data_IF_156596766644
#
_entry.id   IF_156596766644
#
_cell.length_a   1.000
_cell.length_b   1.000
_cell.length_c   1.000
_cell.angle_alpha   90.00
_cell.angle_beta   90.00
_cell.angle_gamma   90.00
#
_symmetry.space_group_name_H-M   'P 1'
#
loop_
_entity.id
_entity.type
_entity.pdbx_description
1 polymer ?
#
# COMPACT_ATOMS: atom_id res chain seq x y z
N UNK A 1 8.22 -13.78 19.74
CA UNK A 1 9.01 -12.39 19.67
C UNK A 1 8.51 -11.95 18.23
N UNK A 2 8.32 -11.13 17.70
CA UNK A 2 8.27 -10.84 16.35
C UNK A 2 9.97 -10.65 15.87
N UNK A 3 10.34 -11.02 15.23
CA UNK A 3 11.91 -10.61 14.99
C UNK A 3 11.96 -9.25 13.36
N UNK A 4 10.80 -10.04 12.10
CA UNK A 4 10.84 -9.34 11.28
C UNK A 4 9.26 -8.63 10.90
N UNK A 5 9.55 -7.64 9.81
CA UNK A 5 8.09 -6.72 10.05
C UNK A 5 8.36 -6.84 8.21
N UNK A 6 6.61 -7.37 7.59
CA UNK A 6 6.45 -7.43 6.25
C UNK A 6 5.43 -6.08 5.77
N UNK A 7 5.43 -5.55 5.03
CA UNK A 7 4.49 -4.44 4.68
C UNK A 7 3.85 -4.38 3.57
N UNK A 8 2.33 -4.80 3.50
CA UNK A 8 1.59 -4.76 2.15
C UNK A 8 0.99 -3.61 2.06
N UNK A 9 0.74 -3.42 0.83
CA UNK A 9 0.39 -2.00 0.55
C UNK A 9 -0.16 -1.33 -1.10
N UNK A 10 -1.02 -1.18 -1.19
CA UNK A 10 -1.16 -0.90 -2.80
C UNK A 10 -0.27 0.16 -3.57
N UNK A 11 0.15 0.37 -4.63
CA UNK A 11 0.74 1.05 -4.59
C UNK A 11 0.77 2.69 -4.52
N UNK A 12 1.43 3.82 -4.49
CA UNK A 12 1.34 4.92 -3.77
C UNK A 12 0.50 5.33 -2.47
N UNK A 13 0.70 3.75 -1.84
CA UNK A 13 -0.60 3.75 -0.04
C UNK A 13 0.54 4.24 0.99
N UNK A 14 1.99 4.57 0.49
CA UNK A 14 2.50 5.22 1.14
C UNK A 14 3.58 3.78 1.93
N UNK A 15 3.69 3.10 1.21
CA UNK A 15 4.52 1.71 1.85
C UNK A 15 6.46 2.36 2.09
N UNK A 16 6.51 2.96 1.21
CA UNK A 16 8.17 3.51 1.61
C UNK A 16 8.35 4.44 2.70
N UNK A 17 7.36 4.99 2.83
CA UNK A 17 7.44 6.05 3.75
C UNK A 17 7.19 5.56 5.25
N UNK A 18 6.08 4.30 5.46
CA UNK A 18 6.27 3.52 6.62
C UNK A 18 7.09 2.45 6.80
N UNK A 19 7.68 2.03 5.61
CA UNK A 19 9.13 1.49 5.69
C UNK A 19 10.83 2.12 5.80
N UNK A 20 10.41 3.45 5.86
CA UNK A 20 11.17 4.38 6.59
C UNK A 20 11.21 5.15 8.01
N UNK A 21 9.99 4.64 8.58
CA UNK A 21 9.61 5.10 9.66
C UNK A 21 9.93 3.58 10.60
N UNK A 22 9.72 2.88 10.15
CA UNK A 22 9.53 1.30 11.05
C UNK A 22 11.50 0.99 10.75
N UNK A 23 11.83 0.95 9.83
CA UNK A 23 13.76 1.36 10.32
C UNK A 23 14.08 2.15 11.27
N UNK A 24 13.54 3.82 11.21
CA UNK A 24 13.70 4.43 12.58
C UNK A 24 13.72 4.35 13.60
N UNK A 25 12.62 3.74 13.81
CA UNK A 25 12.01 3.38 15.29
C UNK A 25 11.99 2.22 15.42
N UNK A 26 12.06 0.98 15.40
CA UNK A 26 11.81 -0.44 15.56
C UNK A 26 13.20 -1.23 15.94
N UNK A 27 13.30 -1.81 16.70
CA UNK A 27 14.68 -2.85 16.61
C UNK A 27 14.23 -4.08 16.22
N UNK A 28 13.79 -4.27 14.33
CA UNK A 28 13.42 -5.07 13.69
C UNK A 28 13.94 -4.94 12.41
N UNK A 29 13.74 -6.38 11.40
CA UNK A 29 14.35 -6.31 9.69
C UNK A 29 12.57 -5.94 9.17
N UNK A 30 13.15 -5.66 7.73
CA UNK A 30 12.20 -5.81 7.15
C UNK A 30 12.36 -6.59 5.92
N UNK A 31 11.46 -7.91 6.16
CA UNK A 31 11.77 -9.22 5.26
C UNK A 31 10.32 -9.12 3.46
N UNK A 32 10.82 -9.54 2.95
CA UNK A 32 10.08 -9.51 1.42
C UNK A 32 9.68 -10.90 1.39
N UNK A 33 10.29 -11.48 2.25
CA UNK A 33 10.32 -13.52 1.95
C UNK A 33 8.72 -13.87 1.56
N UNK A 34 7.94 -12.99 2.32
CA UNK A 34 6.53 -13.33 1.81
C UNK A 34 5.57 -12.51 1.08
N UNK A 35 6.27 -12.53 -0.22
CA UNK A 35 6.35 -11.07 -1.05
C UNK A 35 6.39 -9.70 -1.55
N UNK A 36 5.98 -9.00 -2.52
CA UNK A 36 6.81 -8.19 -2.64
C UNK A 36 4.99 -7.26 -2.33
N UNK A 37 5.61 -6.13 -1.34
CA UNK A 37 4.97 -5.17 -1.07
C UNK A 37 3.46 -4.76 -1.96
N UNK A 38 3.64 -4.69 -3.10
CA UNK A 38 2.70 -4.53 -4.15
C UNK A 38 2.07 -5.40 -4.85
N UNK A 39 2.82 -6.54 -5.13
CA UNK A 39 2.12 -7.38 -5.86
C UNK A 39 2.02 -9.20 -4.63
N UNK A 40 1.44 -9.01 -3.63
CA UNK A 40 0.52 -9.27 -2.50
C UNK A 40 -0.34 -10.33 -2.99
N UNK A 41 -1.12 -11.36 -2.34
CA UNK A 41 -1.94 -12.34 -2.37
C UNK A 41 -1.29 -13.83 -3.12
N UNK A 42 -0.49 -13.78 -3.50
CA UNK A 42 0.03 -15.38 -4.23
C UNK A 42 1.02 -15.94 -3.55
N UNK A 43 1.49 -15.38 -2.44
CA UNK A 43 2.50 -16.11 -1.58
C UNK A 43 1.83 -16.98 -0.17
N UNK A 44 2.79 -18.01 -0.61
CA UNK A 44 2.61 -18.65 1.20
C UNK A 44 3.24 -18.02 2.41
N UNK A 45 2.24 -17.86 3.29
CA UNK A 45 2.40 -17.22 4.70
C UNK A 45 3.00 -18.57 5.98
N UNK A 46 2.94 -19.47 5.69
CA UNK A 46 3.99 -20.65 6.34
C UNK A 46 5.29 -20.04 7.02
N UNK A 47 5.06 -20.72 8.24
CA UNK A 47 6.12 -20.12 8.93
C UNK A 47 6.78 -18.78 9.45
N UNK A 48 5.74 -18.02 8.95
CA UNK A 48 5.72 -16.33 9.55
C UNK A 48 5.24 -15.97 11.07
N UNK A 49 5.05 -17.08 11.86
CA UNK A 49 4.63 -16.68 12.94
C UNK A 49 5.62 -15.97 14.29
N UNK A 50 6.87 -15.41 13.76
CA UNK A 50 7.69 -14.49 13.72
C UNK A 50 7.35 -13.48 13.17
N UNK A 51 6.77 -12.77 12.51
CA UNK A 51 6.59 -11.75 11.12
C UNK A 51 5.25 -10.87 11.78
N UNK A 52 5.63 -9.32 11.81
CA UNK A 52 4.54 -8.88 11.94
C UNK A 52 4.16 -7.92 10.20
N UNK A 53 3.00 -8.40 9.87
CA UNK A 53 2.47 -8.01 8.68
C UNK A 53 1.67 -6.74 8.94
N UNK A 54 1.93 -5.79 7.94
CA UNK A 54 1.58 -4.26 8.42
C UNK A 54 0.73 -3.96 6.81
N UNK A 55 -0.85 -3.97 6.81
CA UNK A 55 -1.18 -3.43 5.44
C UNK A 55 -1.18 -1.89 5.57
N UNK A 56 -1.16 -1.19 4.64
CA UNK A 56 -1.16 -0.32 4.70
C UNK A 56 -2.38 0.54 3.40
N UNK A 57 -3.29 1.23 3.66
CA UNK A 57 -4.25 1.70 2.61
C UNK A 57 -3.92 3.51 2.69
N UNK A 58 -4.66 3.95 1.82
CA UNK A 58 -5.02 5.32 1.81
C UNK A 58 -6.14 5.90 0.60
N UNK A 59 -6.12 7.19 1.17
CA UNK A 59 -7.74 7.29 0.65
C UNK A 59 -7.89 7.32 -0.64
N UNK A 60 -8.88 7.14 -1.23
CA UNK A 60 -8.94 6.64 -2.76
C UNK A 60 -9.04 7.47 -3.43
N UNK A 61 -9.48 8.86 -2.98
CA UNK A 61 -8.91 9.73 -4.13
C UNK A 61 -7.79 10.41 -3.95
N UNK A 62 -6.99 10.01 -3.27
CA UNK A 62 -5.80 10.65 -3.27
C UNK A 62 -4.66 9.58 -3.83
N UNK A 63 -5.27 8.36 -3.95
CA UNK A 63 -4.84 7.09 -4.07
C UNK A 63 -4.30 7.05 -5.59
N UNK A 64 -5.95 7.51 -6.05
CA UNK A 64 -6.09 7.13 -7.83
C UNK A 64 -5.34 8.62 -8.36
N UNK A 65 -5.16 9.23 -7.67
CA UNK A 65 -4.46 10.73 -8.51
C UNK A 65 -3.26 10.64 -8.31
N UNK A 66 -2.80 9.75 -7.44
CA UNK A 66 -0.69 9.69 -6.92
C UNK A 66 -0.67 8.32 -7.88
N UNK A 67 -1.46 7.27 -8.07
CA UNK A 67 -1.03 6.02 -8.92
C UNK A 67 -0.99 6.63 -10.10
N UNK A 68 -2.06 7.16 -10.68
CA UNK A 68 -2.31 8.34 -12.00
C UNK A 68 -1.05 8.98 -12.75
N UNK A 69 -0.38 9.90 -11.51
CA UNK A 69 0.48 10.57 -11.80
C UNK A 69 2.14 9.83 -12.10
N UNK A 70 2.23 8.59 -10.94
CA UNK A 70 2.99 8.18 -10.91
C UNK A 70 3.20 7.06 -11.73
N UNK A 71 2.18 6.71 -12.14
CA UNK A 71 2.04 5.09 -13.16
C UNK A 71 2.81 4.02 -13.15
N UNK A 72 3.69 3.66 -11.60
CA UNK A 72 4.61 2.65 -11.85
C UNK A 72 4.25 1.47 -12.04
N UNK A 73 5.32 0.99 -12.83
CA UNK A 73 4.92 -0.63 -13.94
C UNK A 73 3.28 -0.71 -14.59
N UNK A 74 3.01 0.79 -14.78
CA UNK A 74 2.10 0.61 -15.63
C UNK A 74 2.44 1.01 -17.36
N UNK A 75 2.50 -0.03 -18.41
CA UNK A 75 1.79 0.09 -19.71
C UNK A 75 2.03 1.73 -19.92
N UNK A 76 2.42 2.35 -21.28
CA UNK A 76 2.41 3.44 -21.40
C UNK A 76 0.98 3.89 -21.72
N UNK A 77 0.06 3.30 -22.37
CA UNK A 77 -1.50 3.31 -23.08
C UNK A 77 -1.99 4.11 -21.63
N UNK A 78 -1.89 3.83 -20.17
CA UNK A 78 -2.34 4.43 -19.32
C UNK A 78 -1.94 5.63 -19.01
N UNK A 79 -1.37 6.26 -19.71
CA UNK A 79 -1.08 7.81 -19.94
C UNK A 79 -2.80 8.18 -20.04
N UNK A 80 -3.35 7.50 -20.80
CA UNK A 80 -4.62 8.19 -21.42
C UNK A 80 -5.38 7.85 -20.27
N UNK A 81 -6.36 8.72 -19.77
CA UNK A 81 -7.42 8.45 -18.38
C UNK A 81 -8.21 7.55 -18.71
N UNK A 82 -8.53 8.00 -19.55
CA UNK A 82 -10.07 6.51 -20.27
C UNK A 82 -9.36 5.06 -19.85
N UNK A 83 -8.45 4.99 -20.52
CA UNK A 83 -7.82 3.51 -20.51
C UNK A 83 -6.86 2.96 -18.98
N UNK A 84 -7.12 4.15 -18.35
CA UNK A 84 -6.64 4.39 -17.05
C UNK A 84 -7.81 3.96 -16.34
N UNK A 85 -8.86 4.43 -16.22
CA UNK A 85 -9.77 4.27 -15.40
C UNK A 85 -10.62 3.19 -15.55
N UNK A 86 -11.22 2.85 -17.01
CA UNK A 86 -11.83 2.06 -17.49
C UNK A 86 -11.78 0.72 -18.36
N UNK A 87 -10.37 0.53 -18.50
CA UNK A 87 -9.90 -0.96 -19.45
C UNK A 87 -9.45 -1.42 -18.29
N UNK A 88 -9.02 -2.51 -19.05
CA UNK A 88 -8.37 -3.83 -17.86
C UNK A 88 -7.07 -3.10 -17.81
N UNK A 89 -6.96 -3.27 -16.16
CA UNK A 89 -5.02 -2.94 -15.59
C UNK A 89 -4.34 -4.03 -15.48
N UNK A 90 -3.12 -4.20 -15.72
CA UNK A 90 -1.88 -5.48 -15.34
C UNK A 90 -0.87 -4.11 -15.73
N UNK A 91 0.12 -4.92 -14.88
CA UNK A 91 1.46 -4.57 -14.85
C UNK A 91 2.68 -4.87 -15.64
N UNK A 92 3.85 -4.43 -15.97
CA UNK A 92 4.98 -4.58 -16.53
C UNK A 92 6.02 -4.40 -16.06
N UNK A 93 7.16 -5.32 -16.25
CA UNK A 93 8.48 -5.28 -15.91
C UNK A 93 9.24 -3.66 -16.91
N UNK A 94 9.04 -2.70 -16.08
CA UNK A 94 9.52 -1.35 -16.76
C UNK A 94 11.04 -1.30 -17.10
N UNK A 95 12.23 -1.78 -16.18
CA UNK A 95 13.46 -2.33 -16.01
C UNK A 95 13.83 -2.95 -17.28
N UNK A 96 12.92 -4.60 -17.63
CA UNK A 96 13.47 -5.54 -18.22
C UNK A 96 12.87 -5.74 -19.51
N UNK A 97 11.81 -5.85 -19.84
CA UNK A 97 11.19 -6.64 -21.46
C UNK A 97 10.14 -5.71 -21.36
N UNK A 98 9.37 -4.92 -20.51
CA UNK A 98 7.48 -4.69 -20.73
C UNK A 98 6.91 -5.96 -20.42
N UNK A 99 7.76 -6.92 -20.07
CA UNK A 99 6.29 -8.51 -20.08
C UNK A 99 5.82 -7.96 -18.85
N UNK A 100 4.65 -8.72 -18.91
CA UNK A 100 3.70 -8.41 -18.03
C UNK A 100 4.13 -9.33 -16.59
N UNK A 101 3.78 -8.42 -15.19
CA UNK A 101 4.08 -8.94 -13.81
C UNK A 101 3.02 -9.87 -13.45
N UNK A 102 2.71 -11.06 -13.50
CA UNK A 102 1.97 -12.29 -13.39
C UNK A 102 1.16 -12.00 -11.77
N UNK A 103 2.20 -11.64 -11.04
CA UNK A 103 1.89 -11.98 -9.33
C UNK A 103 1.45 -10.53 -9.15
N UNK A 104 1.14 -9.88 -9.97
CA UNK A 104 0.54 -8.50 -9.95
C UNK A 104 -1.30 -8.43 -10.20
N UNK A 105 -1.71 -9.85 -11.03
CA UNK A 105 -3.10 -10.12 -11.42
C UNK A 105 -3.70 -10.30 -10.16
N UNK A 106 -5.39 -10.49 -10.51
CA UNK A 106 -6.17 -10.56 -9.59
C UNK A 106 -6.16 -12.10 -8.60
N UNK A 107 -6.18 -11.34 -7.40
CA UNK A 107 -5.93 -12.08 -6.05
C UNK A 107 -6.35 -13.53 -6.31
N UNK A 108 -7.38 -13.59 -6.70
CA UNK A 108 -8.65 -14.52 -6.57
C UNK A 108 -8.78 -15.43 -8.05
N UNK A 109 -9.28 -14.41 -9.16
CA UNK A 109 -9.16 -14.97 -10.46
C UNK A 109 -7.93 -15.10 -11.72
N UNK A 110 -6.95 -14.85 -11.27
CA UNK A 110 -5.16 -14.89 -11.65
C UNK A 110 -5.67 -14.01 -13.14
N UNK A 111 -6.77 -13.60 -13.52
CA UNK A 111 -6.80 -12.82 -14.65
C UNK A 111 -6.67 -11.10 -14.39
N UNK A 112 -6.22 -10.52 -15.53
CA UNK A 112 -5.85 -9.02 -15.22
C UNK A 112 -7.39 -8.40 -14.76
N UNK A 113 -7.30 -7.27 -13.83
CA UNK A 113 -8.51 -6.63 -13.45
C UNK A 113 -9.34 -5.47 -14.85
N UNK A 114 -10.29 -5.88 -14.39
CA UNK A 114 -10.97 -5.06 -15.30
C UNK A 114 -11.09 -3.61 -15.76
N UNK A 115 -10.71 -3.03 -14.37
CA UNK A 115 -10.52 -2.04 -14.31
C UNK A 115 -9.77 -1.41 -12.97
N UNK A 116 -9.26 -0.38 -12.68
CA UNK A 116 -8.95 0.28 -11.50
C UNK A 116 -9.58 0.01 -9.89
N UNK A 117 -10.94 0.00 -10.64
CA UNK A 117 -11.63 0.36 -8.90
C UNK A 117 -11.67 -1.28 -8.82
N UNK A 118 -11.70 -2.28 -10.08
CA UNK A 118 -11.72 -3.48 -9.24
C UNK A 118 -10.62 -3.85 -8.69
N UNK A 119 -9.13 -3.64 -8.95
CA UNK A 119 -8.33 -3.44 -8.88
C UNK A 119 -8.30 -3.38 -7.27
N UNK A 120 -8.59 -1.87 -6.95
CA UNK A 120 -8.52 -1.02 -5.79
C UNK A 120 -9.23 -2.31 -4.72
N UNK A 121 -10.48 -2.59 -4.68
CA UNK A 121 -11.79 -3.52 -4.11
C UNK A 121 -11.08 -4.80 -4.09
N UNK A 122 -10.23 -5.40 -4.83
CA UNK A 122 -9.55 -6.79 -4.52
C UNK A 122 -8.39 -6.22 -3.34
N UNK A 123 -7.80 -5.84 -3.97
CA UNK A 123 -6.77 -5.56 -2.45
C UNK A 123 -7.04 -5.55 -1.50
N UNK A 124 -8.30 -4.73 -1.12
CA UNK A 124 -8.90 -4.26 -0.21
C UNK A 124 -9.72 -5.10 0.29
N UNK A 125 -10.33 -5.60 -0.25
CA UNK A 125 -10.43 -7.27 0.16
C UNK A 125 -9.63 -8.18 1.03
N UNK A 126 -8.47 -8.69 0.18
CA UNK A 126 -8.05 -9.35 0.79
C UNK A 126 -6.93 -8.81 1.97
N UNK A 127 -6.24 -7.25 2.14
CA UNK A 127 -5.81 -7.05 3.44
C UNK A 127 -7.00 -7.13 4.51
N UNK A 128 -8.33 -6.78 4.25
CA UNK A 128 -9.25 -6.53 5.57
C UNK A 128 -9.79 -7.60 5.78
N UNK A 129 -9.79 -8.68 4.87
CA UNK A 129 -10.47 -9.79 5.20
C UNK A 129 -9.90 -11.22 5.32
N UNK A 130 -8.35 -11.51 4.23
CA UNK A 130 -7.76 -12.49 4.44
C UNK A 130 -6.79 -12.68 4.99
N UNK A 131 -5.68 -11.56 4.90
CA UNK A 131 -4.45 -11.29 6.04
C UNK A 131 -4.80 -11.64 7.01
N UNK A 132 -5.55 -11.18 7.92
CA UNK A 132 -5.89 -11.27 9.24
C UNK A 132 -6.58 -12.95 9.46
N UNK A 133 -6.82 -13.72 8.52
CA UNK A 133 -6.99 -14.91 8.76
C UNK A 133 -5.81 -15.77 7.87
N UNK A 134 -4.92 -14.99 7.61
CA UNK A 134 -3.84 -15.81 7.25
C UNK A 134 -2.34 -15.92 8.31
N UNK A 135 -2.01 -15.02 8.55
CA UNK A 135 -0.92 -14.75 9.31
C UNK A 135 -1.77 -14.35 11.01
N UNK A 136 -0.86 -15.07 12.14
CA UNK A 136 -0.83 -14.94 13.64
C UNK A 136 -0.66 -13.15 13.79
N UNK A 137 -0.14 -12.29 13.34
CA UNK A 137 0.72 -11.35 13.39
C UNK A 137 0.45 -9.85 12.79
N UNK A 138 -0.73 -9.29 12.78
CA UNK A 138 -1.13 -8.48 11.75
C UNK A 138 -1.69 -7.09 11.88
N UNK A 139 -1.77 -5.85 11.40
CA UNK A 139 -2.82 -4.99 11.74
C UNK A 139 -2.63 -3.75 10.47
N UNK A 140 -3.66 -3.49 10.39
CA UNK A 140 -3.72 -2.59 8.95
C UNK A 140 -4.06 -1.39 9.58
N UNK A 141 -3.53 -0.16 8.52
CA UNK A 141 -3.56 1.33 8.86
C UNK A 141 -3.54 1.85 8.11
N UNK A 142 -4.40 3.29 7.88
CA UNK A 142 -4.49 4.34 7.24
C UNK A 142 -2.96 5.33 7.28
N UNK A 143 -2.94 5.42 5.68
CA UNK A 143 -1.70 6.57 5.60
C UNK A 143 -1.91 7.80 6.55
N UNK A 144 -3.30 8.34 5.91
CA UNK A 144 -3.64 9.64 6.65
C UNK A 144 -3.74 9.75 8.01
N UNK A 145 -3.30 8.62 8.96
CA UNK A 145 -3.50 8.50 10.56
C UNK A 145 -1.71 8.40 10.99
N UNK A 146 -0.74 8.25 10.24
CA UNK A 146 0.59 8.68 9.91
C UNK A 146 0.74 9.94 9.43
N UNK A 147 0.18 10.82 8.82
CA UNK A 147 0.20 12.20 8.91
C UNK A 147 -0.40 12.75 10.29
N UNK A 148 -1.55 12.53 10.50
CA UNK A 148 -2.29 13.10 11.58
C UNK A 148 -2.25 12.96 12.74
N UNK A 149 -1.91 11.59 13.28
CA UNK A 149 -2.22 11.06 14.38
C UNK A 149 -0.73 9.81 14.59
N UNK A 150 0.25 10.44 14.11
CA UNK A 150 1.14 10.17 13.95
C UNK A 150 2.02 8.95 15.48
N UNK A 151 1.91 9.30 16.52
CA UNK A 151 2.74 8.95 17.62
C UNK A 151 1.33 7.75 18.39
N UNK A 152 0.33 8.22 18.14
CA UNK A 152 -0.78 7.25 17.97
C UNK A 152 -0.82 5.79 17.37
N UNK A 153 -0.66 6.10 16.02
CA UNK A 153 -0.52 5.24 15.04
C UNK A 153 0.78 4.24 15.45
N UNK A 154 1.92 5.07 15.55
CA UNK A 154 3.24 3.91 15.75
C UNK A 154 3.33 3.58 16.90
N UNK A 155 2.57 3.36 17.99
CA UNK A 155 2.44 2.86 19.33
C UNK A 155 1.55 2.17 19.13
N UNK A 156 0.11 2.06 18.39
CA UNK A 156 -0.66 1.03 17.78
C UNK A 156 0.40 -0.33 17.18
N UNK A 157 0.96 -0.14 16.32
CA UNK A 157 1.99 -0.88 15.73
C UNK A 157 3.42 -1.54 17.05
N UNK A 158 3.96 -0.45 17.47
CA UNK A 158 4.31 -0.96 18.65
C UNK A 158 3.99 -2.27 19.74
N UNK A 159 2.95 -1.81 20.04
CA UNK A 159 1.99 -2.63 21.08
C UNK A 159 1.81 -4.27 20.49
N UNK A 160 1.85 -4.31 18.86
CA UNK A 160 1.93 -5.68 18.18
C UNK A 160 3.27 -6.59 18.40
N UNK A 161 3.99 -6.00 19.66
CA UNK A 161 5.70 -7.21 19.91
C UNK A 161 6.60 -6.53 19.32
N UNK A 162 6.85 -4.82 19.05
CA UNK A 162 7.87 -3.83 18.22
C UNK A 162 8.62 -3.42 19.38
N UNK A 163 10.01 -3.76 19.38
CA UNK A 163 11.05 -2.88 20.04
C UNK A 163 11.41 -2.02 20.03
N UNK A 164 11.43 -0.42 20.59
CA UNK A 164 11.77 0.85 20.03
C UNK A 164 13.19 0.62 19.76
N UNK A 165 14.09 1.75 18.98
CA UNK A 165 15.48 2.03 19.50
C UNK A 165 15.76 2.79 19.84
N UNK A 166 15.01 3.97 20.22
CA UNK A 166 15.10 4.86 21.04
C UNK A 166 14.06 4.91 21.81
N UNK A 167 13.62 5.52 22.93
CA UNK A 167 12.51 5.93 23.47
C UNK A 167 11.22 6.90 22.99
N UNK A 168 12.24 7.47 22.46
CA UNK A 168 11.38 8.23 21.70
C UNK A 168 10.88 8.00 20.38
N UNK A 169 9.56 8.30 19.91
CA UNK A 169 9.54 7.85 18.59
C UNK A 169 9.96 9.03 17.69
N UNK A 170 10.51 9.12 16.30
CA UNK A 170 11.09 10.03 15.62
C UNK A 170 10.09 9.63 14.45
N UNK A 171 9.66 11.20 14.05
CA UNK A 171 8.94 11.10 12.69
C UNK A 171 9.87 11.91 11.53
N UNK A 172 9.74 11.46 10.30
CA UNK A 172 10.59 12.17 9.12
C UNK A 172 9.63 12.31 7.87
N UNK A 173 10.23 13.70 7.38
CA UNK A 173 9.35 14.09 6.08
C UNK A 173 10.17 13.69 4.94
N UNK A 174 11.07 12.48 4.95
CA UNK A 174 11.68 11.37 3.92
C UNK A 174 11.00 10.31 4.06
N UNK A 175 10.66 10.29 2.07
CA UNK A 175 9.76 9.40 1.91
C UNK A 175 10.31 7.66 1.51
N UNK A 176 11.84 7.85 1.54
CA UNK A 176 12.52 6.54 1.30
C UNK A 176 13.88 6.83 2.51
N UNK A 177 14.41 6.23 2.98
CA UNK A 177 15.62 6.11 3.98
C UNK A 177 16.99 6.29 2.70
N UNK A 178 16.81 6.37 1.30
CA UNK A 178 18.60 6.32 0.72
C UNK A 178 18.39 8.38 0.22
N UNK A 179 17.73 9.26 0.70
CA UNK A 179 18.19 10.32 0.88
C UNK A 179 17.61 11.07 -0.31
N UNK A 180 16.99 10.45 -1.92
CA UNK A 180 16.71 11.80 -2.85
C UNK A 180 15.32 12.00 -2.97
N UNK A 181 14.65 12.02 -2.29
CA UNK A 181 13.17 12.33 -2.35
C UNK A 181 12.43 13.04 -1.15
N UNK A 182 12.66 14.48 -1.16
CA UNK A 182 11.72 15.05 0.10
C UNK A 182 10.01 15.14 -0.11
N UNK A 183 9.41 14.71 0.92
CA UNK A 183 7.47 14.90 0.70
C UNK A 183 7.97 16.70 0.97
N UNK A 184 7.72 17.22 -0.77
CA UNK A 184 7.64 19.15 -0.54
C UNK A 184 5.87 19.06 -0.32
N UNK A 185 5.92 19.20 1.14
CA UNK A 185 4.36 19.28 1.16
C UNK A 185 3.78 20.75 0.47
N UNK A 186 4.55 21.56 0.16
CA UNK A 186 4.19 22.71 -0.53
C UNK A 186 3.99 22.93 -2.14
N UNK A 187 4.05 21.82 -2.76
CA UNK A 187 3.68 21.74 -4.29
C UNK A 187 2.34 20.52 -4.16
N UNK A 188 1.09 21.66 -4.44
CA UNK A 188 -0.16 21.01 -4.99
C UNK A 188 0.22 19.89 -5.87
N UNK A 189 0.09 18.66 -6.20
CA UNK A 189 0.15 17.60 -6.98
C UNK A 189 -0.89 17.91 -7.78
N UNK A 190 -1.10 17.98 -9.25
CA UNK A 190 -2.17 18.11 -9.81
C UNK A 190 -3.47 16.65 -9.53
N UNK A 191 -4.48 16.88 -9.50
CA UNK A 191 -5.21 16.04 -9.16
C UNK A 191 -5.84 16.15 -10.78
N UNK A 192 -6.09 14.89 -11.40
CA UNK A 192 -6.85 14.58 -13.00
C UNK A 192 -8.01 13.91 -13.11
N UNK A 193 -8.31 13.65 -11.74
CA UNK A 193 -9.26 12.73 -11.09
C UNK A 193 -10.30 13.35 -10.24
N UNK A 194 -11.40 13.34 -10.78
CA UNK A 194 -12.43 14.55 -9.69
C UNK A 194 -12.68 13.55 -8.64
N UNK A 195 -13.71 14.00 -8.18
CA UNK A 195 -13.89 13.13 -6.33
C UNK A 195 -15.52 12.40 -6.87
N UNK A 196 -16.32 13.47 -7.74
CA UNK A 196 -17.36 12.52 -8.47
C UNK A 196 -16.98 11.05 -9.25
N UNK A 197 -16.11 11.24 -9.63
CA UNK A 197 -15.43 10.23 -10.60
C UNK A 197 -15.12 8.84 -9.73
N UNK A 198 -14.59 8.83 -8.98
CA UNK A 198 -13.82 8.16 -7.87
C UNK A 198 -15.16 7.66 -7.07
N UNK A 199 -15.93 8.37 -6.40
CA UNK A 199 -17.29 8.09 -5.70
C UNK A 199 -17.97 7.08 -6.61
N UNK A 200 -18.59 7.55 -7.65
CA UNK A 200 -19.84 7.16 -8.57
C UNK A 200 -18.77 5.66 -9.27
N UNK A 201 -18.08 5.50 -8.86
CA UNK A 201 -16.83 4.29 -9.65
C UNK A 201 -16.60 3.09 -8.81
N UNK A 202 -16.30 3.45 -7.26
CA UNK A 202 -15.53 2.72 -6.21
C UNK A 202 -16.71 1.89 -5.78
N UNK A 203 -16.21 0.69 -5.21
CA UNK A 203 -17.12 -0.52 -4.16
C UNK A 203 -16.61 0.11 -3.03
N UNK A 204 -17.79 0.89 -2.04
CA UNK A 204 -17.79 1.28 -0.93
C UNK A 204 -17.72 0.40 0.00
N UNK A 205 -18.12 -0.93 -0.44
CA UNK A 205 -17.94 -1.87 0.72
C UNK A 205 -16.99 -2.03 2.22
N UNK A 206 -15.46 -1.38 1.20
CA UNK A 206 -14.21 -1.80 2.05
C UNK A 206 -13.91 -0.19 2.53
N UNK A 207 -14.43 0.66 1.56
CA UNK A 207 -13.91 2.34 2.07
C UNK A 207 -14.72 2.47 2.99
N UNK A 208 -15.90 2.35 3.27
CA UNK A 208 -16.57 2.52 4.37
C UNK A 208 -16.31 1.86 5.76
N UNK A 209 -15.54 0.65 5.46
CA UNK A 209 -15.00 -0.13 6.85
C UNK A 209 -13.40 0.60 7.58
N UNK A 210 -13.20 1.24 6.00
CA UNK A 210 -11.98 2.41 6.53
C UNK A 210 -12.19 3.74 7.07
N UNK A 211 -13.40 3.94 7.36
CA UNK A 211 -14.02 4.81 7.22
C UNK A 211 -13.89 5.75 6.73
N UNK A 212 -13.67 6.05 5.04
CA UNK A 212 -13.48 6.79 4.11
C UNK A 212 -14.78 6.68 3.19
N UNK A 213 -15.44 8.33 3.65
CA UNK A 213 -16.19 8.96 3.35
C UNK A 213 -15.88 9.65 1.62
N UNK A 214 -16.25 9.28 0.78
CA UNK A 214 -16.47 9.67 -0.84
C UNK A 214 -17.42 10.64 -1.47
#
# INVERSE_FOLDING_TARGET
MIKNVTILGERCSGTNYLENLININFKTEITWEYGWKHFFGFNDFKNSDNTLFIGIVRDPYDWINSFYRERHHLPKQYRILNTFLYKEIYSVNDNVSNLEIIEDRNIYTKERYKNIFELRHTKLQFLIKDMPKLVKHYILIKYEDLLTNFNETMNKIKIKGLNLKTEILTNTLLYRWDKSLWFDKSVTKPCHISREIVSSNINMLYETELGYII
#
